data_IF_946306967313
#
_entry.id   IF_946306967313
#
_cell.length_a   1.000
_cell.length_b   1.000
_cell.length_c   1.000
_cell.angle_alpha   90.00
_cell.angle_beta   90.00
_cell.angle_gamma   90.00
#
_symmetry.space_group_name_H-M   'P 1'
#
loop_
_entity.id
_entity.type
_entity.pdbx_description
1 polymer ?
#
# COMPACT_ATOMS: atom_id res chain seq x y z
N UNK A 1 -26.25 -58.19 -35.64
CA UNK A 1 -26.76 -57.56 -34.61
C UNK A 1 -25.56 -57.31 -34.19
N UNK A 2 -25.08 -55.93 -34.08
CA UNK A 2 -24.00 -55.71 -33.45
C UNK A 2 -24.47 -54.00 -32.39
N UNK A 3 -24.56 -54.02 -31.32
CA UNK A 3 -24.40 -53.05 -30.44
C UNK A 3 -23.00 -52.54 -29.71
N UNK A 4 -23.56 -51.16 -30.49
CA UNK A 4 -22.68 -50.09 -30.51
C UNK A 4 -22.62 -49.23 -29.03
N UNK A 5 -21.61 -49.85 -27.88
CA UNK A 5 -21.76 -48.84 -26.75
C UNK A 5 -21.53 -47.38 -27.32
N UNK A 6 -22.26 -46.49 -26.51
CA UNK A 6 -21.87 -45.19 -26.67
C UNK A 6 -21.26 -44.69 -25.38
N UNK A 7 -19.74 -44.55 -25.38
CA UNK A 7 -18.85 -43.97 -23.95
C UNK A 7 -19.46 -42.43 -24.31
N UNK A 8 -20.06 -42.29 -23.11
CA UNK A 8 -20.70 -40.32 -22.63
C UNK A 8 -19.29 -40.13 -21.72
N UNK A 9 -18.24 -39.59 -22.58
CA UNK A 9 -17.38 -38.84 -21.52
C UNK A 9 -17.91 -37.50 -21.18
N UNK A 10 -18.15 -37.35 -20.11
CA UNK A 10 -18.60 -36.39 -19.35
C UNK A 10 -17.31 -35.98 -18.76
N UNK A 11 -17.61 -34.56 -19.48
CA UNK A 11 -16.58 -33.28 -18.87
C UNK A 11 -17.23 -32.68 -17.56
N UNK A 12 -16.03 -33.31 -16.64
CA UNK A 12 -16.93 -32.61 -15.09
C UNK A 12 -15.90 -31.38 -15.18
N UNK A 13 -16.72 -29.87 -16.05
CA UNK A 13 -16.54 -28.79 -15.78
C UNK A 13 -16.02 -28.36 -14.03
N UNK A 14 -14.82 -27.90 -13.56
CA UNK A 14 -14.59 -27.74 -12.32
C UNK A 14 -14.60 -26.19 -12.50
N UNK A 15 -15.82 -25.74 -11.96
CA UNK A 15 -15.97 -24.51 -12.13
C UNK A 15 -15.54 -24.11 -10.78
N UNK A 16 -14.31 -23.33 -10.82
CA UNK A 16 -13.20 -22.65 -10.20
C UNK A 16 -14.10 -21.10 -9.54
N UNK A 17 -14.94 -21.53 -8.34
CA UNK A 17 -15.91 -20.31 -8.03
C UNK A 17 -14.72 -18.63 -7.79
N UNK A 18 -14.61 -18.31 -8.60
CA UNK A 18 -14.00 -16.64 -8.25
C UNK A 18 -14.64 -16.00 -7.70
N UNK A 19 -14.79 -16.29 -6.73
CA UNK A 19 -16.00 -15.20 -5.66
C UNK A 19 -15.41 -14.15 -4.78
N UNK A 20 -15.81 -13.19 -4.03
CA UNK A 20 -15.65 -12.55 -3.29
C UNK A 20 -15.92 -12.63 -1.65
N UNK A 21 -14.70 -12.54 -0.65
CA UNK A 21 -15.39 -12.85 0.31
C UNK A 21 -15.88 -11.11 1.10
N UNK A 22 -16.68 -10.93 1.26
CA UNK A 22 -17.52 -9.87 1.66
C UNK A 22 -18.25 -9.87 3.47
N UNK A 23 -16.80 -8.93 4.13
CA UNK A 23 -17.25 -8.71 5.47
C UNK A 23 -18.20 -7.18 5.88
N UNK A 24 -19.36 -7.69 6.40
CA UNK A 24 -20.23 -6.96 6.43
C UNK A 24 -20.72 -6.34 7.92
N UNK A 25 -20.09 -5.31 8.47
CA UNK A 25 -20.28 -4.95 9.65
C UNK A 25 -20.69 -3.33 9.69
N UNK A 26 -22.69 -3.90 10.59
CA UNK A 26 -23.27 -2.37 10.04
C UNK A 26 -23.62 -2.24 8.78
N UNK A 27 -23.30 -1.01 8.31
CA UNK A 27 -23.55 -0.46 6.50
C UNK A 27 -22.00 0.09 6.03
N UNK A 28 -21.42 -0.96 6.37
CA UNK A 28 -19.66 -0.94 6.02
C UNK A 28 -19.52 -1.97 4.93
N UNK A 29 -18.78 -2.82 3.82
CA UNK A 29 -19.03 -3.67 3.13
C UNK A 29 -17.24 -3.38 2.88
N UNK A 30 -16.63 -4.66 3.74
CA UNK A 30 -15.40 -5.06 2.91
C UNK A 30 -15.13 -5.70 2.29
N UNK A 31 -14.39 -5.42 1.16
CA UNK A 31 -14.31 -6.85 -0.07
C UNK A 31 -13.38 -6.98 0.10
N UNK A 32 -12.65 -8.25 -0.70
CA UNK A 32 -11.87 -8.43 -1.15
C UNK A 32 -11.85 -10.13 -2.25
N UNK A 33 -10.87 -10.67 -3.80
CA UNK A 33 -11.05 -11.84 -3.97
C UNK A 33 -10.78 -12.45 -3.05
N UNK A 34 -11.61 -14.15 -3.07
CA UNK A 34 -11.54 -15.17 -2.71
C UNK A 34 -9.94 -15.90 -2.71
N UNK A 35 -9.26 -15.28 -3.64
CA UNK A 35 -8.05 -16.21 -3.44
C UNK A 35 -7.00 -15.09 -3.25
N UNK A 36 -7.22 -14.36 -2.30
CA UNK A 36 -6.38 -13.54 -1.62
C UNK A 36 -6.55 -14.01 -0.27
N UNK A 37 -4.97 -13.97 0.53
CA UNK A 37 -4.92 -14.33 1.74
C UNK A 37 -6.28 -13.40 2.64
N UNK A 38 -6.61 -14.03 3.93
CA UNK A 38 -6.92 -13.35 4.62
C UNK A 38 -6.35 -12.11 5.39
N UNK A 39 -7.26 -11.30 5.45
CA UNK A 39 -6.37 -9.81 6.04
C UNK A 39 -6.03 -10.45 7.17
N UNK A 40 -4.81 -9.50 7.76
CA UNK A 40 -4.32 -9.92 9.44
C UNK A 40 -5.08 -8.75 10.16
N UNK A 41 -5.26 -7.47 9.55
CA UNK A 41 -6.21 -6.60 10.70
C UNK A 41 -7.62 -7.33 10.45
N UNK A 42 -7.56 -7.17 12.33
CA UNK A 42 -9.51 -7.79 12.28
C UNK A 42 -10.31 -7.03 12.48
N UNK A 43 -11.26 -7.15 11.34
CA UNK A 43 -13.01 -6.52 11.48
C UNK A 43 -13.67 -6.69 12.32
N UNK A 44 -13.52 -7.64 13.18
CA UNK A 44 -14.50 -8.37 14.27
C UNK A 44 -14.55 -7.54 15.56
N UNK A 45 -12.75 -6.95 15.83
CA UNK A 45 -12.51 -5.80 17.00
C UNK A 45 -13.49 -4.83 17.21
N UNK A 46 -13.64 -4.64 15.65
CA UNK A 46 -13.32 -2.74 15.44
C UNK A 46 -15.48 -2.66 14.96
N UNK A 47 -15.84 -1.49 15.24
CA UNK A 47 -17.30 -1.57 14.67
C UNK A 47 -17.27 -0.85 13.63
N UNK A 48 -16.74 -1.28 12.51
CA UNK A 48 -16.91 -0.48 11.00
C UNK A 48 -18.56 -0.02 10.65
N UNK A 49 -18.67 1.43 10.35
CA UNK A 49 -19.58 1.99 9.60
C UNK A 49 -19.39 3.16 8.70
N UNK A 50 -20.44 3.07 8.22
CA UNK A 50 -20.08 4.28 6.80
C UNK A 50 -19.89 5.56 7.57
N UNK A 51 -20.45 6.18 8.92
CA UNK A 51 -20.14 7.00 9.86
C UNK A 51 -18.99 7.62 10.10
N UNK A 52 -18.15 6.38 10.65
CA UNK A 52 -16.60 6.20 11.01
C UNK A 52 -15.84 6.36 9.49
N UNK A 53 -16.04 5.20 8.92
CA UNK A 53 -15.48 5.69 7.49
C UNK A 53 -15.22 6.98 7.15
N UNK A 54 -16.58 7.83 6.86
CA UNK A 54 -16.61 8.76 6.40
C UNK A 54 -15.40 9.89 7.43
N UNK A 55 -15.57 9.93 9.31
CA UNK A 55 -15.24 10.34 9.66
C UNK A 55 -13.61 10.50 9.56
N UNK A 56 -13.22 9.18 9.19
CA UNK A 56 -11.93 9.08 8.62
C UNK A 56 -11.29 9.43 7.77
N UNK A 57 -11.97 9.72 6.75
CA UNK A 57 -12.11 10.17 5.22
C UNK A 57 -11.68 11.97 5.89
N UNK A 58 -12.56 12.38 6.78
CA UNK A 58 -12.79 13.85 6.63
C UNK A 58 -11.28 14.34 7.44
N UNK A 59 -11.11 13.45 8.34
CA UNK A 59 -9.66 13.47 9.30
C UNK A 59 -8.70 13.30 8.42
N UNK A 60 -8.00 12.61 7.29
CA UNK A 60 -7.25 12.28 6.58
C UNK A 60 -7.00 13.43 5.21
N UNK A 61 -8.14 13.83 4.85
CA UNK A 61 -8.18 15.25 4.10
C UNK A 61 -7.93 16.78 4.96
N UNK A 62 -7.92 16.43 5.84
CA UNK A 62 -7.97 18.21 6.98
C UNK A 62 -6.74 18.42 7.71
N UNK A 63 -5.92 19.30 7.12
CA UNK A 63 -5.04 19.79 7.77
C UNK A 63 -4.92 20.34 9.22
N UNK A 64 -6.32 20.39 9.86
CA UNK A 64 -6.26 20.64 10.75
C UNK A 64 -5.48 19.67 11.88
N UNK A 65 -5.02 18.60 11.62
CA UNK A 65 -3.82 17.74 12.03
C UNK A 65 -2.74 18.22 12.03
N UNK A 66 -2.09 19.10 11.73
CA UNK A 66 -1.11 19.42 11.65
C UNK A 66 -0.76 20.66 12.21
N UNK A 67 0.63 20.94 13.09
CA UNK A 67 0.49 22.13 14.01
C UNK A 67 0.03 23.78 13.20
N UNK A 68 0.21 23.86 12.01
CA UNK A 68 0.22 25.35 11.19
C UNK A 68 -1.11 24.71 10.64
N UNK A 69 -1.77 23.87 10.45
CA UNK A 69 -3.03 23.16 9.69
C UNK A 69 -2.95 23.78 8.41
N UNK A 70 -1.52 23.44 7.97
CA UNK A 70 -1.03 23.54 5.83
C UNK A 70 -0.87 22.46 5.57
N UNK A 71 -0.71 20.53 6.27
CA UNK A 71 -0.48 19.59 6.01
C UNK A 71 -1.46 18.80 6.28
N UNK A 72 -2.37 17.87 5.68
CA UNK A 72 -3.02 16.92 5.46
C UNK A 72 -2.35 15.59 5.92
N UNK A 73 -2.78 14.42 5.66
CA UNK A 73 -2.77 12.93 5.52
C UNK A 73 -2.44 12.95 3.95
N UNK A 74 -3.42 13.64 2.89
CA UNK A 74 -3.75 13.72 1.73
C UNK A 74 -2.44 14.35 0.65
N UNK A 75 -1.48 15.12 1.50
CA UNK A 75 -0.74 15.99 0.97
C UNK A 75 0.02 15.32 0.90
N UNK A 76 0.47 14.16 1.48
CA UNK A 76 1.63 13.31 1.15
C UNK A 76 1.08 11.91 0.67
N UNK A 77 -0.34 11.40 0.53
CA UNK A 77 -0.84 10.18 -0.13
C UNK A 77 -1.76 10.90 -0.81
N UNK A 78 -1.08 10.71 -2.14
CA UNK A 78 -2.58 11.27 -2.89
C UNK A 78 -3.35 10.23 -3.54
N UNK A 79 -4.44 10.46 -3.85
CA UNK A 79 -5.41 9.05 -4.23
C UNK A 79 -4.63 8.73 -5.73
N UNK A 80 -4.84 9.79 -6.55
CA UNK A 80 -4.36 9.76 -8.03
C UNK A 80 -2.78 8.70 -8.28
N UNK A 81 -2.52 8.61 -7.06
CA UNK A 81 -0.80 8.16 -7.16
C UNK A 81 -0.69 7.33 -6.17
N UNK A 82 -1.57 6.06 -6.07
CA UNK A 82 -2.17 5.16 -5.72
C UNK A 82 -1.61 5.62 -3.69
N UNK A 83 -1.97 6.64 -3.55
CA UNK A 83 -1.81 6.92 -2.02
C UNK A 83 -0.04 7.05 -1.53
N UNK A 84 0.38 7.56 -2.63
CA UNK A 84 1.92 8.33 -2.52
C UNK A 84 1.90 9.64 -2.93
N UNK A 85 3.55 10.11 -2.48
CA UNK A 85 3.59 11.50 -3.61
C UNK A 85 4.15 11.20 -4.36
N UNK A 86 4.17 12.34 -5.42
CA UNK A 86 5.20 12.26 -7.21
C UNK A 86 6.03 12.98 -7.20
N UNK A 87 5.57 14.39 -6.34
CA UNK A 87 6.49 15.53 -7.03
C UNK A 87 7.74 15.65 -6.22
N UNK A 88 8.69 14.87 -5.34
CA UNK A 88 9.76 15.16 -4.86
C UNK A 88 10.20 13.70 -4.27
N UNK A 89 11.44 13.78 -4.08
CA UNK A 89 11.77 11.84 -3.63
C UNK A 89 11.88 11.90 -2.46
N UNK A 90 11.54 12.99 -1.27
CA UNK A 90 11.65 12.82 0.38
C UNK A 90 10.03 13.22 0.40
N UNK A 91 9.75 12.97 1.34
CA UNK A 91 8.60 13.72 2.45
C UNK A 91 8.73 14.71 2.64
N UNK A 92 7.67 15.86 2.49
CA UNK A 92 8.11 17.41 2.50
C UNK A 92 6.46 17.56 3.74
N UNK A 93 6.89 18.01 4.45
CA UNK A 93 6.40 18.18 5.88
C UNK A 93 6.26 20.25 6.28
N UNK A 94 5.70 20.36 7.26
CA UNK A 94 5.15 21.62 7.25
C UNK A 94 6.84 22.73 7.67
N UNK A 95 6.40 23.95 7.28
CA UNK A 95 7.66 25.03 7.19
C UNK A 95 8.52 24.70 5.61
N UNK A 96 8.17 23.46 5.19
CA UNK A 96 8.64 23.15 3.92
C UNK A 96 10.31 22.08 4.19
N UNK A 97 10.10 21.76 5.81
CA UNK A 97 11.00 20.49 6.21
C UNK A 97 10.71 19.88 5.34
N UNK A 98 11.92 18.85 5.16
CA UNK A 98 11.66 17.65 4.78
C UNK A 98 12.79 16.75 5.32
N UNK A 99 11.83 15.36 5.13
CA UNK A 99 11.68 14.22 5.33
C UNK A 99 13.04 13.39 5.08
N UNK A 100 13.39 12.36 5.84
CA UNK A 100 14.36 11.29 5.29
C UNK A 100 13.98 10.43 4.15
N UNK A 101 12.67 10.25 4.12
CA UNK A 101 12.43 8.92 3.55
C UNK A 101 11.15 9.42 2.14
N UNK A 102 10.84 8.49 1.06
CA UNK A 102 9.85 8.50 0.26
C UNK A 102 8.45 7.98 0.95
N UNK A 103 7.37 8.91 0.52
CA UNK A 103 6.18 8.50 1.07
C UNK A 103 5.39 7.51 0.40
N UNK A 104 5.80 6.12 1.54
CA UNK A 104 5.31 4.90 1.02
C UNK A 104 3.06 5.11 0.69
N UNK A 105 3.11 4.32 -0.60
CA UNK A 105 1.53 3.87 -0.66
C UNK A 105 1.42 3.12 0.68
N UNK A 106 -0.13 3.31 1.12
CA UNK A 106 -0.67 3.14 1.95
C UNK A 106 -2.27 2.16 1.80
N UNK A 107 -2.21 1.52 0.60
CA UNK A 107 -3.08 0.99 0.10
C UNK A 107 -3.09 -0.51 0.52
N UNK A 108 -3.95 -1.29 0.97
CA UNK A 108 -3.95 -3.26 1.20
C UNK A 108 -3.38 -2.99 2.16
N UNK A 109 -3.16 -1.85 3.31
CA UNK A 109 -2.59 -2.32 4.53
C UNK A 109 -3.36 -3.38 5.50
N UNK A 110 -4.67 -3.53 5.59
CA UNK A 110 -5.06 -4.72 6.21
C UNK A 110 -4.52 -6.03 6.12
N UNK A 111 -2.89 -6.54 5.08
CA UNK A 111 -2.90 -7.63 4.83
C UNK A 111 -0.84 -7.08 5.60
N UNK A 112 -0.91 -5.94 6.14
CA UNK A 112 0.33 -5.87 6.93
C UNK A 112 0.43 -5.82 8.23
N UNK A 113 1.54 -6.86 8.57
CA UNK A 113 1.79 -7.11 9.86
C UNK A 113 2.37 -5.53 10.73
N UNK A 114 3.14 -4.77 10.06
CA UNK A 114 3.85 -4.09 9.93
C UNK A 114 3.86 -2.47 9.90
N UNK A 115 4.06 -1.29 9.83
CA UNK A 115 3.85 -0.47 8.94
C UNK A 115 5.22 0.55 9.12
N UNK A 116 5.17 1.16 7.81
CA UNK A 116 6.71 2.48 7.70
C UNK A 116 7.62 1.13 6.94
N UNK A 117 8.45 2.27 6.75
CA UNK A 117 9.88 1.06 5.60
C UNK A 117 9.97 0.51 6.32
N UNK A 118 10.77 1.08 7.86
CA UNK A 118 11.61 -0.42 8.84
C UNK A 118 10.70 -1.21 9.35
N UNK A 119 9.33 -0.82 9.57
CA UNK A 119 8.72 -1.57 10.44
C UNK A 119 8.52 -1.33 11.76
N UNK A 120 8.72 0.30 11.98
CA UNK A 120 8.55 0.37 13.65
C UNK A 120 7.36 1.13 13.67
N UNK A 121 6.40 0.59 13.32
CA UNK A 121 4.96 0.56 14.27
C UNK A 121 4.35 -1.30 13.34
N UNK A 122 4.07 -1.42 14.65
CA UNK A 122 3.37 -2.93 14.75
C UNK A 122 1.74 -3.46 14.56
N UNK A 123 1.03 -1.55 15.25
CA UNK A 123 -0.49 -1.62 15.39
C UNK A 123 -0.77 -0.67 13.81
N UNK A 124 -1.83 -1.16 13.22
CA UNK A 124 -1.94 0.12 12.00
C UNK A 124 -2.95 1.38 12.87
N UNK A 125 -3.63 0.71 14.00
CA UNK A 125 -4.62 2.34 14.60
C UNK A 125 -3.40 3.43 15.58
N UNK A 126 -2.07 2.60 15.44
CA UNK A 126 -0.85 3.72 15.78
C UNK A 126 -0.34 4.31 14.77
N UNK A 127 -0.81 3.82 13.62
CA UNK A 127 0.36 4.24 12.41
C UNK A 127 0.33 5.58 12.08
N UNK A 128 -0.65 6.57 12.00
CA UNK A 128 -1.24 7.84 11.98
C UNK A 128 -0.17 8.99 12.97
N UNK A 129 0.01 8.39 14.26
CA UNK A 129 0.76 8.96 15.14
C UNK A 129 2.29 9.02 14.66
N UNK A 130 2.82 9.10 14.22
CA UNK A 130 4.25 8.97 13.69
C UNK A 130 4.33 10.14 12.51
N UNK A 131 3.78 10.22 11.91
CA UNK A 131 3.54 11.59 10.68
C UNK A 131 2.77 12.61 11.53
N UNK A 132 2.15 12.26 12.54
CA UNK A 132 1.50 13.42 13.38
C UNK A 132 2.18 14.38 14.27
N UNK A 133 3.33 12.99 14.90
CA UNK A 133 4.27 13.65 15.92
C UNK A 133 5.27 14.33 15.22
N UNK A 134 6.51 13.91 14.10
CA UNK A 134 7.02 13.98 13.73
C UNK A 134 7.18 15.12 13.49
N UNK A 135 8.58 15.91 13.51
CA UNK A 135 9.02 17.22 13.32
C UNK A 135 8.91 17.57 11.87
N UNK A 136 9.44 16.37 11.22
CA UNK A 136 9.66 17.06 9.74
C UNK A 136 8.66 16.97 8.67
N UNK A 137 7.14 16.41 9.65
CA UNK A 137 5.97 16.02 9.02
C UNK A 137 4.81 17.12 9.53
N UNK A 138 4.02 16.77 10.29
CA UNK A 138 3.20 17.65 10.52
C UNK A 138 3.33 18.73 11.57
N UNK A 139 4.36 18.05 12.71
CA UNK A 139 4.83 19.03 13.92
C UNK A 139 4.19 19.17 15.20
N UNK A 140 3.31 17.83 15.28
CA UNK A 140 1.50 18.16 15.98
C UNK A 140 1.39 17.30 17.35
N UNK A 141 1.15 17.56 18.03
CA UNK A 141 0.44 16.24 19.24
C UNK A 141 -0.24 15.75 19.13
N UNK A 142 -0.59 14.59 19.81
CA UNK A 142 -2.29 13.96 19.39
C UNK A 142 -3.51 14.94 20.80
N UNK A 143 -2.54 15.10 21.83
CA UNK A 143 -3.07 15.81 22.65
C UNK A 143 -3.84 17.51 22.00
N UNK A 144 -3.26 18.34 21.41
CA UNK A 144 -3.40 19.64 20.93
C UNK A 144 -4.70 19.25 19.03
N UNK A 145 -4.03 17.89 18.85
CA UNK A 145 -5.09 17.85 17.60
C UNK A 145 -6.83 17.75 18.39
N UNK A 146 -6.74 16.73 19.43
CA UNK A 146 -8.12 16.81 19.91
C UNK A 146 -8.39 17.78 20.91
N UNK A 147 -8.01 19.12 20.95
CA UNK A 147 -8.48 20.22 21.37
C UNK A 147 -9.10 21.07 19.99
N UNK A 148 -8.23 20.85 19.01
CA UNK A 148 -8.76 21.49 17.39
C UNK A 148 -9.75 20.83 17.00
N UNK A 149 -9.99 19.72 17.55
CA UNK A 149 -11.34 18.75 16.82
C UNK A 149 -12.42 19.43 17.86
N UNK A 150 -12.36 19.27 19.17
CA UNK A 150 -13.15 19.87 20.39
C UNK A 150 -13.55 21.21 19.95
N UNK A 151 -12.93 22.11 19.48
CA UNK A 151 -13.36 23.45 19.20
C UNK A 151 -14.18 23.82 17.52
N UNK A 152 -13.97 22.87 17.24
CA UNK A 152 -14.46 22.44 15.73
C UNK A 152 -16.08 21.93 15.58
N UNK A 153 -17.11 22.82 15.91
CA UNK A 153 -18.50 22.45 15.68
C UNK A 153 -18.62 21.43 14.47
N UNK A 154 -18.03 21.22 13.02
CA UNK A 154 -17.55 20.04 12.65
C UNK A 154 -17.36 18.55 12.68
N UNK A 155 -16.48 18.56 14.01
CA UNK A 155 -16.01 17.20 13.91
C UNK A 155 -16.65 16.68 15.43
N UNK A 156 -17.17 17.89 15.89
CA UNK A 156 -17.96 17.63 16.88
C UNK A 156 -19.20 17.13 16.47
N UNK A 157 -20.32 17.31 15.20
CA UNK A 157 -21.08 16.99 14.51
C UNK A 157 -20.59 15.30 13.88
N UNK A 158 -19.55 15.48 13.29
CA UNK A 158 -19.26 14.31 12.59
C UNK A 158 -18.91 13.10 13.85
N UNK A 159 -18.13 12.96 14.47
CA UNK A 159 -18.30 12.08 16.25
C UNK A 159 -19.45 11.63 16.89
N UNK A 160 -20.62 12.67 16.96
CA UNK A 160 -21.90 12.76 17.32
C UNK A 160 -22.97 11.34 16.38
N UNK A 161 -22.25 11.46 15.04
CA UNK A 161 -23.05 10.92 14.12
C UNK A 161 -22.50 9.06 14.44
N UNK A 162 -21.41 9.06 14.78
CA UNK A 162 -20.67 7.80 14.63
C UNK A 162 -20.88 6.99 15.81
N UNK A 163 -21.07 7.77 17.41
CA UNK A 163 -22.00 6.79 18.77
C UNK A 163 -23.06 7.91 19.62
N UNK A 164 -23.23 8.34 18.65
CA UNK A 164 -24.29 9.34 19.30
C UNK A 164 -24.06 10.57 21.10
N UNK A 165 -22.80 10.61 20.64
CA UNK A 165 -21.60 11.56 21.45
C UNK A 165 -20.55 12.27 20.78
N UNK A 166 -20.93 13.63 21.67
CA UNK A 166 -19.64 14.18 20.91
C UNK A 166 -18.00 14.45 21.62
N UNK A 167 -17.97 13.08 22.27
CA UNK A 167 -16.67 12.76 22.83
C UNK A 167 -15.75 12.58 22.36
N UNK A 168 -14.88 13.67 21.97
CA UNK A 168 -13.24 13.59 21.07
C UNK A 168 -12.26 12.98 21.83
N UNK A 169 -11.44 11.65 21.78
CA UNK A 169 -10.28 11.25 22.15
C UNK A 169 -9.21 11.26 20.99
N UNK A 170 -7.95 10.84 21.20
CA UNK A 170 -6.71 10.90 20.55
C UNK A 170 -7.09 9.25 19.92
N UNK A 171 -7.50 8.33 21.15
CA UNK A 171 -8.20 6.71 20.38
C UNK A 171 -9.01 7.10 19.27
N UNK A 172 -10.17 7.42 19.76
CA UNK A 172 -11.79 7.09 18.70
C UNK A 172 -10.70 8.19 17.53
N UNK A 173 -9.76 9.35 17.48
CA UNK A 173 -9.53 9.94 16.18
C UNK A 173 -8.85 8.90 15.53
N UNK A 174 -7.65 8.34 16.36
CA UNK A 174 -6.83 7.04 15.57
C UNK A 174 -7.58 6.23 14.84
N UNK A 175 -8.15 5.75 15.44
CA UNK A 175 -9.59 4.80 15.21
C UNK A 175 -10.55 4.93 13.95
N UNK A 176 -10.61 6.33 13.52
CA UNK A 176 -11.44 6.57 12.76
C UNK A 176 -10.58 6.89 11.35
N UNK A 177 -9.41 7.64 11.31
CA UNK A 177 -8.47 7.51 10.68
C UNK A 177 -7.58 5.95 10.12
N UNK A 178 -7.76 5.27 10.87
CA UNK A 178 -7.66 3.66 10.47
C UNK A 178 -8.91 3.41 9.59
N UNK A 179 -9.75 3.43 9.97
CA UNK A 179 -11.02 2.92 9.11
C UNK A 179 -10.75 3.17 7.78
N UNK A 180 -10.81 4.22 7.80
CA UNK A 180 -10.58 5.11 6.37
C UNK A 180 -9.34 4.34 5.34
N UNK A 181 -7.85 4.19 6.13
CA UNK A 181 -7.11 3.39 6.00
C UNK A 181 -7.04 2.07 5.17
N UNK A 182 -7.68 1.01 6.09
CA UNK A 182 -7.91 0.01 5.71
C UNK A 182 -8.72 -0.42 5.16
N UNK A 183 -9.78 0.35 4.51
CA UNK A 183 -10.69 0.25 3.35
C UNK A 183 -10.14 0.55 1.79
N UNK A 184 -8.81 0.83 2.17
CA UNK A 184 -8.19 1.46 0.74
C UNK A 184 -7.62 0.29 -0.09
N UNK A 185 -8.53 -0.45 -0.62
CA UNK A 185 -8.42 -2.25 -1.29
C UNK A 185 -8.33 -1.64 -2.36
N UNK A 186 -7.35 -2.11 -3.36
CA UNK A 186 -6.25 -1.98 -4.91
C UNK A 186 -6.79 -3.64 -4.83
N UNK A 187 -7.39 -4.51 -5.72
CA UNK A 187 -7.70 -5.46 -6.16
C UNK A 187 -7.99 -5.81 -7.58
N UNK A 188 -8.70 -4.86 -8.56
CA UNK A 188 -9.24 -4.62 -9.55
C UNK A 188 -8.42 -4.53 -10.72
N UNK A 189 -7.22 -4.64 -10.93
CA UNK A 189 -6.27 -4.20 -12.21
C UNK A 189 -6.60 -5.33 -13.24
N UNK A 190 -6.10 -4.83 -14.35
CA UNK A 190 -5.76 -5.57 -15.58
C UNK A 190 -5.27 -7.29 -15.28
N UNK A 191 -4.33 -7.59 -14.56
CA UNK A 191 -3.93 -8.49 -13.70
C UNK A 191 -4.65 -9.00 -12.96
N UNK A 192 -5.65 -8.77 -12.13
CA UNK A 192 -6.51 -9.18 -11.29
C UNK A 192 -7.88 -9.49 -12.31
N UNK A 193 -8.07 -8.93 -12.79
CA UNK A 193 -8.77 -9.36 -13.93
C UNK A 193 -8.60 -10.32 -14.90
N UNK A 194 -7.47 -10.88 -15.16
CA UNK A 194 -6.72 -11.81 -15.86
C UNK A 194 -7.05 -12.82 -14.98
N UNK A 195 -6.29 -13.12 -13.94
CA UNK A 195 -6.63 -14.03 -13.03
C UNK A 195 -7.67 -14.71 -12.39
N UNK A 196 -8.68 -14.00 -12.55
CA UNK A 196 -10.14 -14.16 -12.34
C UNK A 196 -11.02 -14.57 -13.70
N UNK A 197 -10.38 -14.07 -14.81
CA UNK A 197 -11.11 -15.02 -16.29
C UNK A 197 -12.19 -13.85 -16.40
N UNK A 198 -11.80 -12.67 -15.98
CA UNK A 198 -12.52 -11.67 -16.11
C UNK A 198 -12.22 -10.66 -17.90
N UNK A 199 -13.75 -10.67 -18.20
CA UNK A 199 -13.26 -9.50 -19.38
C UNK A 199 -12.81 -8.01 -19.23
N UNK A 200 -11.94 -8.12 -19.88
CA UNK A 200 -10.97 -6.56 -19.86
C UNK A 200 -9.40 -7.34 -18.86
N UNK A 201 -9.19 -9.01 -19.47
CA UNK A 201 -7.93 -9.67 -18.20
C UNK A 201 -7.40 -9.63 -19.25
N UNK A 202 -7.66 -9.98 -20.71
CA UNK A 202 -6.80 -11.03 -21.77
C UNK A 202 -5.41 -9.88 -21.74
N UNK A 203 -4.62 -11.18 -21.36
CA UNK A 203 -3.12 -10.83 -21.37
C UNK A 203 -2.67 -11.07 -23.01
N UNK A 204 -1.80 -9.90 -23.27
CA UNK A 204 -1.14 -9.86 -24.87
C UNK A 204 -0.10 -10.93 -24.60
N UNK A 205 0.70 -11.45 -25.30
CA UNK A 205 1.83 -12.40 -25.53
C UNK A 205 3.00 -11.75 -24.68
N UNK A 206 2.98 -10.40 -24.83
CA UNK A 206 4.37 -9.34 -24.07
C UNK A 206 3.74 -9.61 -23.01
N UNK A 207 2.38 -9.52 -22.23
CA UNK A 207 2.51 -9.44 -20.75
C UNK A 207 2.31 -10.61 -20.37
N UNK A 208 2.40 -12.12 -21.01
CA UNK A 208 2.32 -13.20 -20.29
C UNK A 208 4.00 -13.58 -20.17
N UNK A 209 5.19 -12.89 -21.32
CA UNK A 209 5.86 -13.09 -21.19
C UNK A 209 6.95 -12.02 -20.32
N UNK A 210 6.32 -10.82 -19.67
CA UNK A 210 6.94 -10.00 -18.49
C UNK A 210 6.06 -10.64 -17.48
N UNK A 211 5.28 -11.08 -17.48
CA UNK A 211 4.80 -12.10 -16.07
C UNK A 211 5.95 -13.12 -15.96
N UNK A 212 6.05 -14.23 -16.47
CA UNK A 212 6.97 -15.25 -16.76
C UNK A 212 8.34 -14.73 -16.16
N UNK A 213 8.97 -13.34 -16.69
CA UNK A 213 10.09 -12.56 -16.09
C UNK A 213 10.15 -12.49 -14.71
N UNK A 214 8.74 -12.03 -14.33
CA UNK A 214 8.44 -11.37 -13.29
C UNK A 214 8.75 -12.41 -12.28
N UNK A 215 7.93 -13.67 -12.50
CA UNK A 215 7.51 -14.89 -11.34
C UNK A 215 9.45 -15.52 -11.22
N UNK A 216 9.54 -15.80 -12.36
CA UNK A 216 10.95 -16.14 -11.92
C UNK A 216 11.69 -15.51 -11.24
N UNK A 217 12.06 -14.11 -11.13
CA UNK A 217 13.20 -13.30 -11.00
C UNK A 217 12.83 -12.55 -9.52
N UNK A 218 11.21 -11.58 -9.57
CA UNK A 218 10.73 -10.71 -8.17
C UNK A 218 9.92 -11.20 -7.63
N UNK A 219 9.21 -12.37 -7.65
CA UNK A 219 8.35 -13.14 -7.33
C UNK A 219 8.43 -13.93 -5.65
N UNK A 220 9.83 -14.15 -5.55
CA UNK A 220 10.10 -14.59 -4.23
C UNK A 220 9.96 -13.72 -3.26
N UNK A 221 10.25 -12.11 -3.74
CA UNK A 221 10.17 -11.16 -2.41
C UNK A 221 8.83 -9.94 -2.40
N UNK A 222 8.04 -10.03 -4.16
CA UNK A 222 7.33 -9.32 -4.54
C UNK A 222 5.66 -10.75 -5.08
N UNK A 223 5.57 -11.18 -3.65
CA UNK A 223 4.67 -12.57 -4.03
C UNK A 223 3.16 -11.84 -4.17
N UNK A 224 2.63 -12.87 -5.35
CA UNK A 224 0.99 -12.54 -5.87
C UNK A 224 0.41 -13.30 -5.03
N UNK A 225 -0.91 -12.71 -4.72
CA UNK A 225 -1.30 -11.70 -5.17
C UNK A 225 -1.48 -10.07 -4.72
N UNK A 226 -0.45 -10.02 -3.74
CA UNK A 226 -0.60 -8.10 -3.12
C UNK A 226 0.88 -8.17 -3.20
N UNK A 227 1.76 -8.61 -4.43
CA UNK A 227 3.23 -8.51 -4.95
C UNK A 227 3.88 -7.80 -3.68
N UNK A 228 3.67 -8.37 -2.63
CA UNK A 228 4.86 -8.32 -1.58
C UNK A 228 5.06 -9.79 -0.78
N UNK A 229 5.52 -9.85 0.46
CA UNK A 229 5.64 -10.85 1.11
C UNK A 229 5.67 -10.22 2.63
N UNK A 230 5.94 -8.64 2.65
CA UNK A 230 5.70 -8.12 3.69
C UNK A 230 7.11 -8.44 4.37
N UNK A 231 7.85 -8.84 4.30
CA UNK A 231 9.52 -9.05 4.66
C UNK A 231 10.88 -8.18 4.64
N UNK A 232 11.51 -7.83 5.79
CA UNK A 232 12.15 -6.95 5.19
C UNK A 232 13.42 -7.42 4.54
N UNK A 233 13.91 -6.61 3.65
CA UNK A 233 15.27 -7.33 2.96
C UNK A 233 15.98 -5.76 2.34
N UNK A 234 17.63 -6.04 2.10
CA UNK A 234 18.23 -5.24 1.76
C UNK A 234 18.63 -6.02 -0.11
N UNK A 235 18.08 -4.46 -0.35
CA UNK A 235 18.08 -4.72 -1.96
C UNK A 235 19.45 -4.53 -2.53
N UNK A 236 20.08 -3.97 -1.50
CA UNK A 236 21.63 -4.04 -2.22
C UNK A 236 21.75 -2.55 -2.88
N UNK A 237 20.96 -1.60 -2.35
CA UNK A 237 20.90 -0.44 -2.70
C UNK A 237 22.13 0.20 -1.99
N UNK A 238 22.53 1.45 -2.87
CA UNK A 238 24.05 1.86 -2.16
C UNK A 238 23.17 3.37 -0.87
N UNK A 239 24.14 2.95 0.13
CA UNK A 239 24.06 4.39 1.20
C UNK A 239 23.51 5.39 0.67
N UNK A 240 23.35 6.49 0.96
CA UNK A 240 23.14 7.88 0.62
C UNK A 240 23.71 8.40 1.97
N UNK A 241 24.90 8.91 1.65
CA UNK A 241 25.70 9.17 2.92
C UNK A 241 25.37 10.72 3.59
N UNK A 242 24.18 11.36 2.66
CA UNK A 242 23.77 12.52 3.59
C UNK A 242 22.38 11.57 4.25
N UNK A 243 21.68 11.22 4.28
CA UNK A 243 20.31 10.42 5.05
C UNK A 243 20.67 9.33 5.72
N UNK A 244 22.02 9.13 5.48
CA UNK A 244 22.52 8.06 6.68
C UNK A 244 21.63 6.85 7.01
N UNK A 245 20.27 6.16 6.25
CA UNK A 245 18.94 5.63 6.74
C UNK A 245 19.88 4.33 6.34
N UNK A 246 20.11 3.41 7.41
CA UNK A 246 20.38 1.80 7.68
C UNK A 246 19.02 0.88 7.82
N UNK A 247 17.86 2.00 7.59
CA UNK A 247 16.61 1.08 7.66
C UNK A 247 16.02 0.43 8.68
N UNK A 248 15.52 -0.67 9.12
CA UNK A 248 15.35 -1.61 10.03
C UNK A 248 16.41 -2.01 11.58
N UNK A 249 17.33 -1.52 11.33
CA UNK A 249 18.61 -1.43 12.36
C UNK A 249 18.43 -0.36 13.02
N UNK A 250 17.54 0.70 12.65
CA UNK A 250 17.20 1.84 13.81
C UNK A 250 16.35 1.69 14.68
N UNK A 251 15.53 0.35 14.29
CA UNK A 251 14.01 0.16 15.21
C UNK A 251 14.88 -1.08 16.17
N UNK A 252 15.26 -2.14 15.48
CA UNK A 252 15.73 -3.49 16.01
C UNK A 252 16.78 -3.08 17.13
N UNK A 253 17.77 -2.33 16.51
CA UNK A 253 19.27 -2.94 16.65
C UNK A 253 19.76 -4.01 16.71
N UNK A 254 19.57 -4.74 15.75
CA UNK A 254 20.40 -5.55 15.23
C UNK A 254 21.21 -5.59 13.91
N UNK A 255 22.94 -5.73 14.15
CA UNK A 255 23.27 -5.25 13.21
C UNK A 255 22.97 -6.15 11.46
N UNK A 256 22.52 -7.73 11.99
CA UNK A 256 22.18 -8.05 10.80
C UNK A 256 20.97 -7.46 10.24
N UNK A 257 19.88 -6.52 10.70
CA UNK A 257 19.29 -5.73 10.52
C UNK A 257 19.23 -4.73 9.48
N UNK A 258 20.57 -4.34 9.31
CA UNK A 258 20.95 -3.03 8.86
C UNK A 258 21.11 -3.10 7.01
N UNK A 259 20.60 -1.53 6.94
CA UNK A 259 19.95 -1.82 5.21
C UNK A 259 18.87 -2.76 4.87
N UNK A 260 18.17 -3.08 5.52
CA UNK A 260 16.99 -3.77 5.49
C UNK A 260 15.62 -2.64 5.75
N UNK A 261 14.67 -2.57 4.28
CA UNK A 261 13.73 -2.17 4.24
C UNK A 261 12.77 -3.47 4.39
N UNK A 262 11.14 -2.63 4.22
CA UNK A 262 9.56 -3.30 3.93
C UNK A 262 9.61 -3.49 2.64
N UNK A 263 9.89 -4.99 1.97
CA UNK A 263 9.12 -5.19 0.83
C UNK A 263 7.73 -4.80 0.52
N UNK A 264 8.07 -3.53 -0.72
CA UNK A 264 6.25 -2.77 -0.96
C UNK A 264 5.91 -3.61 -1.83
N UNK A 265 4.36 -3.27 -1.90
CA UNK A 265 3.78 -3.74 -3.06
C UNK A 265 3.51 -3.10 -4.38
N UNK A 266 3.79 -3.86 -5.16
CA UNK A 266 3.75 -3.65 -6.86
C UNK A 266 2.31 -2.69 -7.61
N UNK A 267 1.51 -2.94 -6.15
CA UNK A 267 0.14 -2.65 -6.97
C UNK A 267 0.16 -1.04 -7.62
N UNK A 268 -0.61 -1.01 -8.53
CA UNK A 268 -0.14 0.64 -9.09
C UNK A 268 0.86 1.17 -9.07
N UNK A 269 2.28 0.60 -9.36
CA UNK A 269 3.41 0.63 -9.37
C UNK A 269 3.86 2.20 -10.39
N UNK A 270 3.09 1.66 -11.26
CA UNK A 270 3.24 3.09 -12.59
C UNK A 270 2.77 4.41 -12.26
N UNK A 271 2.05 4.36 -10.88
CA UNK A 271 1.45 5.79 -11.18
C UNK A 271 2.15 6.39 -9.20
N UNK A 272 3.29 4.89 -8.57
CA UNK A 272 3.87 5.49 -7.46
C UNK A 272 5.13 5.92 -7.44
N UNK A 273 5.79 6.41 -8.34
CA UNK A 273 6.86 6.84 -8.26
C UNK A 273 7.28 8.14 -7.37
N UNK A 274 8.42 8.59 -7.23
CA UNK A 274 9.57 7.79 -7.53
C UNK A 274 9.41 6.55 -6.32
N UNK A 275 10.70 5.95 -6.57
CA UNK A 275 10.80 4.56 -6.22
C UNK A 275 12.06 4.75 -5.56
N UNK A 276 11.86 3.51 -4.52
CA UNK A 276 13.15 2.76 -3.52
C UNK A 276 12.29 4.25 -1.86
N UNK A 277 13.61 3.46 -1.20
CA UNK A 277 12.57 3.78 0.16
C UNK A 277 12.73 5.71 0.60
N UNK A 278 13.75 6.08 -0.62
CA UNK A 278 14.71 6.90 -0.32
C UNK A 278 13.98 7.77 -2.12
N UNK A 279 13.55 7.38 -3.22
CA UNK A 279 12.30 8.49 -3.44
C UNK A 279 14.18 8.20 -4.96
N UNK A 280 14.79 7.53 -5.16
CA UNK A 280 16.26 8.06 -6.00
C UNK A 280 16.13 7.96 -7.01
N UNK A 281 14.84 7.10 -7.91
CA UNK A 281 14.87 7.28 -8.96
C UNK A 281 13.23 7.19 -9.25
N UNK A 282 13.06 7.43 -10.83
CA UNK A 282 12.25 8.36 -11.41
C UNK A 282 11.37 7.70 -12.89
N UNK A 283 12.14 6.27 -12.76
CA UNK A 283 11.62 5.81 -13.51
C UNK A 283 11.59 4.33 -13.10
N UNK A 284 10.39 2.91 -13.39
CA UNK A 284 10.92 1.59 -13.49
C UNK A 284 11.48 1.57 -14.34
N UNK A 285 12.34 2.01 -15.60
CA UNK A 285 13.95 1.44 -16.54
C UNK A 285 14.56 1.10 -15.02
N UNK A 286 14.99 2.60 -14.48
CA UNK A 286 16.25 2.64 -13.46
C UNK A 286 15.97 1.85 -12.42
N UNK A 287 15.15 1.21 -11.63
CA UNK A 287 14.32 0.11 -10.69
C UNK A 287 15.32 -1.07 -11.67
N UNK A 288 14.44 -1.41 -12.20
CA UNK A 288 15.45 -2.54 -13.15
C UNK A 288 16.99 -2.66 -13.41
N UNK A 289 17.56 -1.74 -14.15
CA UNK A 289 18.36 -0.92 -14.24
C UNK A 289 19.40 -1.91 -13.05
N UNK A 290 19.18 -1.01 -11.58
CA UNK A 290 19.60 -1.46 -10.21
C UNK A 290 19.73 -2.71 -10.08
N UNK A 291 18.75 -3.55 -10.32
CA UNK A 291 18.69 -5.09 -9.75
C UNK A 291 19.30 -5.45 -10.75
N UNK A 292 19.65 -5.39 -11.87
CA UNK A 292 20.39 -5.98 -13.34
C UNK A 292 21.94 -5.68 -13.16
N UNK A 293 22.41 -4.48 -12.88
CA UNK A 293 23.69 -3.82 -12.71
C UNK A 293 24.22 -3.18 -11.64
N UNK A 294 23.55 -3.03 -10.67
CA UNK A 294 23.75 -1.63 -9.82
C UNK A 294 23.91 -2.60 -8.16
N UNK A 295 23.64 -3.09 -8.25
CA UNK A 295 23.64 -4.21 -6.63
C UNK A 295 24.82 -4.20 -5.93
N UNK A 296 24.73 -3.41 -4.58
CA UNK A 296 26.05 -3.55 -3.69
C UNK A 296 25.59 -4.63 -2.95
N UNK A 297 27.03 -5.59 -3.08
CA UNK A 297 27.13 -6.42 -1.77
C UNK A 297 27.76 -6.11 -0.64
N UNK A 298 26.72 -6.80 -0.05
CA UNK A 298 27.04 -6.00 1.62
C UNK A 298 26.29 -7.59 2.76
N UNK A 299 27.15 -7.81 4.01
CA UNK A 299 26.83 -8.79 4.76
C UNK A 299 25.18 -9.21 5.06
N UNK A 300 24.60 -7.92 4.48
CA UNK A 300 22.89 -7.83 5.01
C UNK A 300 22.30 -8.30 3.53
N UNK A 301 23.18 -7.69 2.47
CA UNK A 301 21.92 -8.34 1.38
C UNK A 301 20.84 -9.60 1.03
N UNK A 302 20.22 -9.40 0.48
CA UNK A 302 19.18 -10.41 0.53
C UNK A 302 19.61 -11.66 -0.22
N UNK A 303 19.44 -13.05 0.05
CA UNK A 303 20.04 -14.19 -0.70
C UNK A 303 19.92 -13.93 -1.96
N UNK A 304 18.50 -13.76 -2.47
CA UNK A 304 18.05 -13.85 -3.49
C UNK A 304 18.54 -12.80 -4.68
N UNK A 305 19.16 -11.77 -4.02
CA UNK A 305 20.43 -10.89 -4.80
C UNK A 305 21.60 -10.93 -4.97
N UNK A 306 22.25 -12.36 -4.38
CA UNK A 306 23.73 -12.64 -3.94
C UNK A 306 24.24 -12.32 -5.44
N UNK A 307 23.73 -13.16 -6.08
CA UNK A 307 24.17 -12.66 -8.44
C UNK A 307 23.08 -12.01 -8.66
N UNK A 308 23.43 -11.34 -9.32
CA UNK A 308 22.68 -10.04 -10.43
C UNK A 308 21.32 -10.80 -11.10
N UNK A 309 20.52 -10.10 -10.95
CA UNK A 309 19.06 -10.57 -11.89
C UNK A 309 19.70 -10.45 -13.27
N UNK A 310 20.03 -11.43 -14.09
CA UNK A 310 20.30 -11.62 -15.47
C UNK A 310 19.19 -11.54 -16.39
N UNK A 311 18.78 -10.10 -17.23
CA UNK A 311 18.15 -10.00 -18.12
C UNK A 311 18.48 -9.35 -19.62
N UNK A 312 17.87 -10.19 -19.98
CA UNK A 312 18.07 -9.52 -22.05
C UNK A 312 17.24 -8.22 -22.24
N UNK A 313 17.54 -7.57 -23.02
CA UNK A 313 16.64 -6.32 -23.48
C UNK A 313 15.64 -6.46 -23.44
N UNK A 314 15.15 -7.40 -23.85
CA UNK A 314 13.70 -7.98 -24.56
C UNK A 314 12.77 -8.03 -23.08
N UNK A 315 13.61 -9.01 -22.37
CA UNK A 315 12.58 -9.44 -20.95
C UNK A 315 12.51 -8.18 -19.90
N UNK A 316 13.60 -7.22 -19.78
CA UNK A 316 13.32 -5.72 -19.17
C UNK A 316 12.47 -5.08 -19.68
N UNK A 317 12.18 -5.19 -21.52
CA UNK A 317 10.94 -4.78 -22.12
C UNK A 317 9.34 -5.44 -21.69
N UNK A 318 9.34 -6.75 -22.01
CA UNK A 318 8.62 -7.84 -21.53
C UNK A 318 7.87 -7.31 -19.88
N UNK A 319 8.88 -7.45 -18.52
CA UNK A 319 8.60 -6.98 -17.48
C UNK A 319 7.94 -5.53 -17.05
N UNK A 320 8.39 -4.60 -18.12
CA UNK A 320 7.80 -3.48 -18.02
C UNK A 320 6.54 -3.14 -18.32
N UNK A 321 6.29 -3.94 -18.98
CA UNK A 321 4.75 -4.58 -19.78
C UNK A 321 3.73 -4.91 -18.82
N UNK A 322 4.33 -5.84 -18.67
CA UNK A 322 3.92 -6.25 -16.99
C UNK A 322 3.44 -5.64 -15.82
N UNK A 323 4.56 -5.45 -15.51
CA UNK A 323 3.94 -4.14 -13.95
C UNK A 323 3.22 -3.04 -14.74
N UNK A 324 3.11 -2.69 -15.37
CA UNK A 324 1.89 -1.83 -15.95
C UNK A 324 0.59 -2.05 -15.57
N UNK A 325 0.38 -3.67 -16.08
CA UNK A 325 -0.93 -4.54 -15.55
C UNK A 325 -1.32 -4.73 -14.64
N UNK A 326 -0.37 -4.11 -13.19
CA UNK A 326 -0.78 -3.79 -11.89
C UNK A 326 -1.88 -2.98 -11.61
N UNK A 327 -1.50 -1.83 -12.61
CA UNK A 327 -2.91 -0.23 -12.53
C UNK A 327 -4.19 -0.78 -12.30
N UNK A 328 -4.58 -0.55 -11.44
CA UNK A 328 -5.91 -0.47 -10.39
C UNK A 328 -6.64 1.10 -10.88
N UNK A 329 -7.26 1.45 -12.19
CA UNK A 329 -7.32 2.33 -12.25
C UNK A 329 -9.36 3.00 -11.59
N UNK A 330 -9.49 2.09 -11.31
CA UNK A 330 -10.65 2.10 -10.54
C UNK A 330 -10.80 2.29 -9.01
N UNK A 331 -9.94 1.88 -8.21
CA UNK A 331 -9.29 2.23 -7.15
C UNK A 331 -8.82 3.91 -7.22
N UNK A 332 -8.00 3.73 -8.13
CA UNK A 332 -6.87 5.29 -8.10
C UNK A 332 -7.78 6.37 -8.47
N UNK A 333 -9.36 6.16 -9.12
CA UNK A 333 -10.50 7.03 -9.33
C UNK A 333 -11.50 7.02 -8.43
N UNK A 334 -11.42 5.96 -7.31
CA UNK A 334 -13.03 5.93 -6.83
C UNK A 334 -13.49 6.69 -6.01
N UNK A 335 -14.63 7.27 -6.35
CA UNK A 335 -14.91 8.80 -5.52
C UNK A 335 -15.36 8.59 -3.97
N UNK A 336 -15.30 7.43 -3.58
CA UNK A 336 -15.40 6.94 -2.27
C UNK A 336 -14.29 7.30 -1.32
N UNK A 337 -12.97 6.85 -1.88
CA UNK A 337 -11.57 7.48 -1.43
C UNK A 337 -11.64 9.06 -1.62
N UNK A 338 -11.64 9.52 -2.52
CA UNK A 338 -11.60 11.13 -2.70
C UNK A 338 -11.77 12.16 -1.85
N UNK A 339 -11.39 13.48 -2.04
CA UNK A 339 -11.67 14.05 -1.52
C UNK A 339 -13.17 15.05 -0.60
N UNK A 340 -13.53 14.73 0.39
CA UNK A 340 -14.92 15.12 0.91
C UNK A 340 -15.39 15.92 0.61
N UNK A 341 -16.45 16.13 -0.69
CA UNK A 341 -16.80 17.81 -0.84
C UNK A 341 -17.71 17.95 0.01
N UNK A 342 -17.40 19.53 0.37
CA UNK A 342 -18.50 20.18 1.50
C UNK A 342 -20.30 19.70 1.56
N UNK A 343 -20.65 18.91 2.62
CA UNK A 343 -21.71 19.06 2.50
C UNK A 343 -22.54 20.30 2.89
#
# INVERSE_FOLDING_TARGET
MTKVTKHIIGIISVFLCFGFVVIKNKDLIFEYPKYWPVPHYDFSKLSMSEDEFQLGRHLFYDPLLSRDNTISCASCHLQATGFTHVDHDLSHGIDGRIGTRNSMTIMNLAWNTTFMWDGGVNHIELQALGPISSKNEMDESLEHVVEKLNASAKYRALFYKVDNDSVITGQRTLLALTQFVVMLTSYNSKYDKYIRYEVGGEFTEQEKKGLDVFRNNCAACHTEPLFTNNEFKNNGLKVDTTLNDFGRLLITQDSQDSLKFKVPTLRNIQFTKPYMHDGRFETLQEVINHYTSEIQQSSTLAGELKNNIELTHREKVDLLVFLRTLTDKAFLFDKRFAFPHKY
#
